data_IF_157172817052
#
_entry.id   IF_157172817052
#
_cell.length_a   1.000
_cell.length_b   1.000
_cell.length_c   1.000
_cell.angle_alpha   90.00
_cell.angle_beta   90.00
_cell.angle_gamma   90.00
#
_symmetry.space_group_name_H-M   'P 1'
#
loop_
_entity.id
_entity.type
_entity.pdbx_description
1 polymer ?
#
# COMPACT_ATOMS: atom_id res chain seq x y z
N UNK A 1 -7.12 4.44 -2.86
CA UNK A 1 -6.97 3.49 -3.94
C UNK A 1 -6.51 4.29 -4.70
N UNK A 2 -5.63 4.01 -6.07
CA UNK A 2 -5.63 4.79 -7.10
C UNK A 2 -5.48 3.91 -8.38
N UNK A 3 -6.26 4.44 -9.27
CA UNK A 3 -5.83 3.49 -10.59
C UNK A 3 -4.99 4.13 -11.85
N UNK A 4 -4.54 3.41 -12.02
CA UNK A 4 -3.16 3.67 -12.92
C UNK A 4 -3.60 3.03 -14.08
N UNK A 5 -3.86 3.97 -15.61
CA UNK A 5 -3.65 3.29 -16.80
C UNK A 5 -2.52 2.82 -17.32
N UNK A 6 -2.32 1.47 -17.56
CA UNK A 6 -1.42 1.65 -18.49
C UNK A 6 -1.69 0.48 -20.17
N UNK A 7 -0.17 0.99 -20.89
CA UNK A 7 -0.97 0.73 -22.26
C UNK A 7 -1.29 -1.02 -22.13
N UNK A 8 -1.35 -1.55 -21.08
CA UNK A 8 -1.88 -3.25 -21.03
C UNK A 8 -2.85 -3.11 -20.48
N UNK A 9 -3.74 -1.94 -19.77
CA UNK A 9 -4.69 -2.35 -18.88
C UNK A 9 -4.59 -1.79 -17.79
N UNK A 10 -5.66 -1.54 -16.56
CA UNK A 10 -5.81 -0.94 -15.33
C UNK A 10 -5.40 -1.91 -14.44
N UNK A 11 -4.03 -0.72 -13.67
CA UNK A 11 -3.09 -1.31 -12.28
C UNK A 11 -3.69 -0.63 -11.29
N UNK A 12 -4.25 -1.46 -9.98
CA UNK A 12 -4.56 -0.82 -9.11
C UNK A 12 -3.17 -0.41 -7.90
N UNK A 13 -3.15 0.19 -7.12
CA UNK A 13 -2.38 0.54 -6.02
C UNK A 13 -3.09 1.11 -4.97
N UNK A 14 -2.58 0.59 -4.25
CA UNK A 14 -3.43 0.72 -2.36
C UNK A 14 -2.24 1.30 -1.76
N UNK A 15 -2.50 2.30 -1.00
CA UNK A 15 -1.49 2.54 0.33
C UNK A 15 -2.14 2.94 1.36
N UNK A 16 -0.83 2.93 2.31
CA UNK A 16 -1.17 3.36 3.74
C UNK A 16 -0.21 3.81 4.52
N UNK A 17 -0.94 5.36 4.54
CA UNK A 17 -0.01 6.56 5.05
C UNK A 17 -0.54 7.07 6.59
N UNK A 18 0.44 6.68 6.94
CA UNK A 18 0.71 7.59 8.98
C UNK A 18 0.34 9.28 8.51
N UNK A 19 -1.00 9.25 9.02
CA UNK A 19 -1.53 10.97 9.04
C UNK A 19 -0.56 11.74 9.66
N UNK A 20 0.11 11.38 11.03
CA UNK A 20 0.99 12.58 11.50
C UNK A 20 1.88 12.70 10.67
N UNK A 21 2.86 12.17 10.64
CA UNK A 21 4.05 11.91 9.91
C UNK A 21 4.02 11.81 8.18
N UNK A 22 3.06 11.91 7.47
CA UNK A 22 2.53 11.20 6.28
C UNK A 22 3.83 10.52 5.81
N UNK A 23 4.31 9.43 6.68
CA UNK A 23 5.39 8.13 5.96
C UNK A 23 3.89 7.19 5.52
N UNK A 24 4.38 6.94 3.96
CA UNK A 24 4.02 5.78 3.10
C UNK A 24 4.18 4.71 4.42
N UNK A 25 3.69 3.92 5.12
CA UNK A 25 3.88 2.85 6.11
C UNK A 25 3.80 1.27 5.00
N UNK A 26 2.62 1.30 4.29
CA UNK A 26 2.89 0.03 3.05
C UNK A 26 2.25 0.73 1.67
N UNK A 27 2.32 -0.18 0.84
CA UNK A 27 1.55 -0.09 -0.31
C UNK A 27 1.32 -1.64 -0.88
N UNK A 28 0.50 -1.92 -2.08
CA UNK A 28 0.53 -2.80 -2.89
C UNK A 28 -0.10 -2.74 -4.07
N UNK A 29 0.20 -3.40 -5.38
CA UNK A 29 -0.22 -3.36 -6.37
C UNK A 29 -0.92 -4.54 -7.31
N UNK A 30 -2.17 -4.40 -7.77
CA UNK A 30 -2.51 -5.41 -8.33
C UNK A 30 -3.20 -5.21 -9.77
N UNK A 31 -3.67 -6.35 -10.62
CA UNK A 31 -5.20 -6.32 -11.65
C UNK A 31 -6.06 -5.70 -11.37
N UNK A 32 -6.74 -6.11 -10.15
CA UNK A 32 -8.17 -6.02 -9.63
C UNK A 32 -8.32 -4.90 -8.41
N UNK A 33 -9.05 -3.88 -8.28
CA UNK A 33 -9.75 -3.20 -6.91
C UNK A 33 -10.08 -4.67 -5.93
N UNK A 34 -9.40 -5.11 -5.49
CA UNK A 34 -9.97 -6.37 -4.39
C UNK A 34 -9.96 -5.72 -2.93
N UNK A 35 -9.95 -6.43 -2.04
CA UNK A 35 -9.95 -6.83 0.12
C UNK A 35 -8.49 -7.20 0.07
N UNK A 36 -8.24 -8.00 -1.17
CA UNK A 36 -6.80 -9.13 -0.91
C UNK A 36 -5.73 -8.08 -1.20
N UNK A 37 -5.70 -7.21 -2.42
CA UNK A 37 -5.31 -5.93 -2.59
C UNK A 37 -4.88 -5.07 -1.09
N UNK A 38 -6.01 -4.71 -0.91
CA UNK A 38 -5.99 -3.84 0.77
C UNK A 38 -4.82 -4.77 2.21
N UNK A 39 -5.37 -5.56 2.04
CA UNK A 39 -4.90 -6.47 2.95
C UNK A 39 -3.20 -6.73 2.53
N UNK A 40 -2.69 -7.00 1.64
CA UNK A 40 -1.59 -6.66 1.28
C UNK A 40 -0.68 -5.61 1.62
N UNK A 41 -1.50 -4.15 1.54
CA UNK A 41 -0.59 -2.88 1.74
C UNK A 41 -0.99 -2.58 3.36
N UNK A 42 -2.25 -3.30 4.33
CA UNK A 42 -2.03 -3.60 5.29
C UNK A 42 -0.73 -3.95 6.26
N UNK A 43 -0.67 -5.57 5.69
CA UNK A 43 0.43 -6.34 6.42
C UNK A 43 1.96 -5.94 6.18
N UNK A 44 2.23 -5.12 5.22
CA UNK A 44 3.30 -4.56 4.73
C UNK A 44 3.50 -3.24 5.82
N UNK A 45 2.31 -2.57 6.15
CA UNK A 45 2.26 -1.56 7.06
C UNK A 45 2.72 -1.61 8.09
N UNK A 46 2.08 -2.85 8.90
CA UNK A 46 2.47 -3.77 10.02
C UNK A 46 3.44 -4.45 10.22
N UNK A 47 4.49 -4.54 9.34
CA UNK A 47 5.39 -4.90 9.06
C UNK A 47 6.52 -4.18 9.30
N UNK A 48 6.22 -2.49 8.82
CA UNK A 48 6.82 -1.51 8.40
C UNK A 48 6.78 -0.71 10.39
N UNK A 49 5.52 -1.24 10.90
CA UNK A 49 5.43 -0.55 12.36
C UNK A 49 6.19 -1.38 13.50
N UNK A 50 6.95 -2.86 13.07
CA UNK A 50 7.29 -3.81 13.60
C UNK A 50 8.92 -3.08 13.96
N UNK A 51 9.33 -2.79 12.51
CA UNK A 51 10.69 -2.14 12.48
C UNK A 51 10.69 -0.82 13.51
N UNK A 52 11.14 -1.01 14.67
CA UNK A 52 11.70 0.29 15.89
C UNK A 52 12.31 1.10 14.92
N UNK A 53 12.28 2.54 15.31
CA UNK A 53 13.05 3.63 14.33
C UNK A 53 14.35 2.93 15.13
N UNK A 54 15.66 2.58 14.30
CA UNK A 54 16.90 2.32 14.49
C UNK A 54 17.52 3.97 15.78
N UNK A 55 17.77 3.66 16.75
CA UNK A 55 18.08 4.34 17.86
C UNK A 55 19.30 5.59 17.05
#
# INVERSE_FOLDING_TARGET
MTEIDTGEGKLYLATVIDLFSRRLLGYAMGARHDAELVVASLNMAAATRAATPAA
#
